data_IF_516426535302
#
_entry.id   IF_516426535302
#
_cell.length_a   1.000
_cell.length_b   1.000
_cell.length_c   1.000
_cell.angle_alpha   90.00
_cell.angle_beta   90.00
_cell.angle_gamma   90.00
#
_symmetry.space_group_name_H-M   'P 1'
#
loop_
_entity.id
_entity.type
_entity.pdbx_description
1 polymer ?
#
# COMPACT_ATOMS: atom_id res chain seq x y z
N UNK A 1 16.96 4.81 -20.05
CA UNK A 1 16.51 4.09 -18.62
C UNK A 1 15.93 4.82 -18.27
N UNK A 2 15.17 6.15 -18.35
CA UNK A 2 14.24 7.07 -17.35
C UNK A 2 12.82 6.54 -16.96
N UNK A 3 12.11 5.65 -17.23
CA UNK A 3 10.98 5.27 -17.37
C UNK A 3 10.81 5.05 -15.76
N UNK A 4 9.51 5.50 -15.16
CA UNK A 4 8.85 5.06 -13.95
C UNK A 4 8.43 3.29 -14.00
N UNK A 5 8.78 3.50 -12.72
CA UNK A 5 8.49 1.69 -11.86
C UNK A 5 7.88 1.79 -11.27
N UNK A 6 6.94 0.18 -10.68
CA UNK A 6 6.51 0.23 -9.61
C UNK A 6 7.47 -0.41 -8.57
N UNK A 7 7.65 0.37 -7.76
CA UNK A 7 8.64 -0.52 -6.50
C UNK A 7 8.13 -1.55 -5.48
N UNK A 8 7.28 -1.46 -5.45
CA UNK A 8 6.46 -1.77 -3.80
C UNK A 8 5.06 -1.43 -3.90
N UNK A 9 4.02 -2.41 -3.78
CA UNK A 9 2.71 -1.96 -2.87
C UNK A 9 2.33 -2.83 -1.85
N UNK A 10 1.76 -1.39 -0.44
CA UNK A 10 2.28 -1.56 0.65
C UNK A 10 0.81 -1.47 1.25
N UNK A 11 0.37 -2.52 1.80
CA UNK A 11 -1.39 -2.85 1.76
C UNK A 11 -1.58 -2.61 3.31
N UNK A 12 -1.91 -1.81 4.34
CA UNK A 12 -1.72 -1.54 5.62
C UNK A 12 -3.38 -1.98 6.50
N UNK A 13 -3.98 -2.22 6.96
CA UNK A 13 -4.91 -2.33 7.81
C UNK A 13 -4.46 -1.70 9.10
N UNK A 14 -5.73 -0.58 9.55
CA UNK A 14 -5.38 -0.40 10.97
C UNK A 14 -6.89 -0.40 11.33
N UNK A 15 -6.32 -1.37 12.42
CA UNK A 15 -7.40 -1.93 13.59
C UNK A 15 -7.77 -1.49 14.88
N UNK A 16 -6.81 -0.49 15.35
CA UNK A 16 -6.79 0.36 16.45
C UNK A 16 -7.08 -0.44 18.14
N UNK A 17 -7.22 -1.78 18.10
CA UNK A 17 -6.97 -2.50 18.91
C UNK A 17 -6.43 -4.08 19.07
N UNK A 18 -5.45 -4.51 19.64
CA UNK A 18 -5.40 -5.65 20.01
C UNK A 18 -5.87 -6.79 20.43
N UNK A 19 -5.17 -8.31 20.00
CA UNK A 19 -6.11 -9.26 19.83
C UNK A 19 -6.66 -10.02 19.20
N UNK A 20 -8.11 -10.45 19.18
CA UNK A 20 -8.82 -11.56 18.09
C UNK A 20 -8.66 -10.63 16.43
N UNK A 21 -9.23 -9.31 17.25
CA UNK A 21 -9.42 -8.04 15.44
C UNK A 21 -7.98 -8.10 15.13
N UNK A 22 -7.39 -8.14 15.45
CA UNK A 22 -5.96 -8.25 14.73
C UNK A 22 -5.35 -9.32 14.02
N UNK A 23 -5.63 -10.66 15.02
CA UNK A 23 -5.55 -11.55 14.26
C UNK A 23 -6.26 -12.48 13.01
N UNK A 24 -7.78 -11.42 12.88
CA UNK A 24 -8.68 -11.60 11.89
C UNK A 24 -8.30 -11.01 10.73
N UNK A 25 -7.77 -9.85 10.90
CA UNK A 25 -7.10 -8.83 10.03
C UNK A 25 -6.20 -9.43 9.25
N UNK A 26 -4.95 -9.78 9.88
CA UNK A 26 -3.86 -10.68 9.37
C UNK A 26 -4.37 -11.89 8.08
N UNK A 27 -5.15 -12.85 9.00
CA UNK A 27 -6.11 -13.71 8.15
C UNK A 27 -6.51 -13.75 6.73
N UNK A 28 -7.03 -12.64 6.93
CA UNK A 28 -7.57 -11.33 5.40
C UNK A 28 -6.56 -11.28 4.90
N UNK A 29 -5.20 -10.60 5.03
CA UNK A 29 -4.25 -9.75 4.21
C UNK A 29 -3.97 -11.05 4.00
N UNK A 30 -3.59 -12.51 4.46
CA UNK A 30 -2.76 -13.48 3.85
C UNK A 30 -3.46 -14.11 3.07
N UNK A 31 -4.89 -14.38 3.07
CA UNK A 31 -5.46 -14.74 1.92
C UNK A 31 -5.50 -13.79 1.18
N UNK A 32 -5.91 -12.59 0.86
CA UNK A 32 -5.34 -11.64 0.03
C UNK A 32 -4.38 -11.74 -0.52
N UNK A 33 -3.08 -11.56 -0.06
CA UNK A 33 -2.11 -11.79 -0.90
C UNK A 33 -0.97 -12.83 -0.72
N UNK A 34 -1.30 -13.86 -0.44
CA UNK A 34 -0.64 -15.05 0.05
C UNK A 34 1.22 -15.00 0.53
N UNK A 35 0.92 -13.30 1.19
CA UNK A 35 2.65 -13.20 1.97
C UNK A 35 1.69 -13.15 3.11
N UNK A 36 2.66 -13.76 4.26
CA UNK A 36 2.43 -13.13 5.76
C UNK A 36 2.92 -12.12 6.21
N UNK A 37 1.82 -11.58 6.73
CA UNK A 37 1.47 -9.78 7.25
C UNK A 37 2.18 -9.52 8.70
N UNK A 38 2.86 -8.62 8.38
CA UNK A 38 3.99 -8.25 9.62
C UNK A 38 2.95 -7.54 10.61
N UNK A 39 3.19 -7.70 11.73
CA UNK A 39 2.17 -7.29 13.09
C UNK A 39 3.15 -6.10 13.55
N UNK A 40 2.50 -4.41 13.33
CA UNK A 40 3.17 -3.31 13.88
C UNK A 40 2.56 -2.69 15.32
N UNK A 41 3.51 -2.99 16.27
CA UNK A 41 3.27 -1.84 17.28
C UNK A 41 2.85 -0.40 17.95
N UNK A 42 2.38 -0.30 18.40
CA UNK A 42 1.65 1.19 19.08
C UNK A 42 3.17 1.88 19.63
N UNK A 43 3.47 3.34 19.00
CA UNK A 43 4.61 3.83 19.33
C UNK A 43 4.35 4.60 20.86
N UNK A 44 3.32 5.19 21.30
CA UNK A 44 2.82 5.43 22.23
C UNK A 44 1.80 4.87 22.79
N UNK A 45 1.54 5.77 24.11
CA UNK A 45 -0.03 4.60 24.49
C UNK A 45 -0.51 6.56 24.73
N UNK A 46 -1.98 6.13 23.84
CA UNK A 46 -2.81 6.84 23.70
C UNK A 46 -4.30 6.48 24.31
N UNK A 47 -4.66 7.38 25.53
CA UNK A 47 -5.89 7.01 26.08
C UNK A 47 -7.34 6.90 24.80
N UNK A 48 -6.95 7.96 23.91
CA UNK A 48 -8.63 8.02 23.84
C UNK A 48 -8.66 6.95 22.08
N UNK A 49 -7.64 6.21 21.66
CA UNK A 49 -6.93 5.01 20.83
C UNK A 49 -7.01 3.67 21.48
N UNK A 50 -7.40 4.24 23.43
CA UNK A 50 -7.39 2.55 24.01
C UNK A 50 -6.31 2.14 23.92
N UNK A 51 -4.92 2.51 23.38
CA UNK A 51 -3.95 1.64 22.76
C UNK A 51 -2.63 1.99 23.61
N UNK A 52 -1.73 1.20 24.24
CA UNK A 52 -0.51 1.02 24.91
C UNK A 52 0.62 0.85 24.02
N UNK A 53 1.73 1.28 24.85
CA UNK A 53 2.89 1.45 23.79
C UNK A 53 3.53 0.06 23.63
N UNK A 54 3.98 -0.85 22.90
CA UNK A 54 4.32 -1.75 22.63
C UNK A 54 3.21 -3.02 22.06
N UNK A 55 1.99 -2.83 21.89
CA UNK A 55 0.93 -3.39 21.85
C UNK A 55 1.30 -3.10 20.44
N UNK A 56 0.72 -4.63 19.57
CA UNK A 56 0.31 -4.95 18.64
C UNK A 56 -1.09 -4.08 17.88
N UNK A 57 -1.18 -3.50 16.94
CA UNK A 57 -2.60 -2.86 16.91
C UNK A 57 -2.77 -2.34 15.33
N UNK A 58 -2.10 -2.91 14.08
CA UNK A 58 -2.15 -3.03 13.01
C UNK A 58 -1.14 -4.05 12.35
N UNK A 59 -1.60 -4.27 11.19
CA UNK A 59 -1.36 -5.38 10.23
C UNK A 59 -0.52 -4.66 8.78
N UNK A 60 0.80 -5.36 7.92
CA UNK A 60 0.56 -4.58 6.67
C UNK A 60 1.70 -5.79 6.07
N UNK A 61 1.50 -5.94 4.75
CA UNK A 61 1.66 -6.35 3.56
C UNK A 61 2.85 -5.37 2.80
N UNK A 62 3.53 -6.14 1.78
CA UNK A 62 4.61 -5.50 1.15
C UNK A 62 4.74 -5.83 -0.34
N UNK A 63 4.19 -6.42 -0.95
CA UNK A 63 4.05 -6.64 -2.44
C UNK A 63 5.26 -5.79 -3.44
N UNK A 64 5.46 -7.39 -4.18
CA UNK A 64 7.00 -6.38 -5.13
C UNK A 64 6.87 -7.04 -6.18
N UNK A 65 7.51 -6.48 -7.56
CA UNK A 65 7.54 -7.22 -8.63
C UNK A 65 5.39 -7.56 -9.64
N UNK A 66 5.47 -9.18 -9.69
CA UNK A 66 4.60 -9.39 -10.15
C UNK A 66 3.34 -9.51 -8.85
N UNK A 67 3.85 -9.77 -7.84
CA UNK A 67 2.25 -9.90 -6.62
C UNK A 67 1.68 -8.92 -6.70
N UNK A 68 2.70 -7.68 -6.85
CA UNK A 68 2.11 -5.89 -6.60
C UNK A 68 1.16 -5.68 -8.08
N UNK A 69 1.80 -5.85 -8.83
CA UNK A 69 0.72 -5.86 -10.38
C UNK A 69 -0.13 -6.67 -10.33
N UNK A 70 -0.43 -8.05 -9.75
CA UNK A 70 -1.40 -8.77 -9.77
C UNK A 70 -2.53 -8.07 -8.68
N UNK A 71 -1.93 -7.93 -7.85
CA UNK A 71 -2.79 -7.46 -6.71
C UNK A 71 -3.39 -6.10 -6.77
N UNK A 72 -2.67 -4.82 -7.89
CA UNK A 72 -3.47 -3.63 -8.18
C UNK A 72 -4.14 -4.09 -9.36
N UNK A 73 -4.04 -4.78 -10.00
CA UNK A 73 -5.47 -5.61 -10.64
C UNK A 73 -6.52 -5.91 -10.13
N UNK A 74 -6.52 -6.48 -9.33
CA UNK A 74 -7.69 -7.20 -8.57
C UNK A 74 -8.39 -5.78 -7.61
N UNK A 75 -7.71 -4.59 -7.34
CA UNK A 75 -8.22 -3.86 -6.32
C UNK A 75 -8.68 -2.75 -7.35
N UNK A 76 -7.56 -2.03 -8.42
CA UNK A 76 -7.74 -0.82 -9.14
C UNK A 76 -9.48 -1.38 -9.17
N UNK A 77 -10.06 -1.75 -10.04
CA UNK A 77 -11.81 -1.87 -10.16
C UNK A 77 -12.31 -1.73 -8.90
N UNK A 78 -12.15 -1.94 -7.79
CA UNK A 78 -13.03 -1.76 -6.98
C UNK A 78 -12.89 0.16 -6.29
N UNK A 79 -11.74 1.16 -6.80
CA UNK A 79 -12.22 2.41 -6.90
C UNK A 79 -12.57 3.15 -8.25
N UNK A 80 -13.53 2.18 -8.92
CA UNK A 80 -13.73 2.37 -10.44
C UNK A 80 -12.41 3.04 -11.69
N UNK A 81 -11.11 2.54 -11.02
CA UNK A 81 -10.05 2.80 -11.53
C UNK A 81 -10.27 3.97 -11.99
N UNK A 82 -10.78 4.95 -10.58
CA UNK A 82 -10.47 6.43 -10.79
C UNK A 82 -9.65 6.71 -9.42
N UNK A 83 -8.35 7.47 -9.68
CA UNK A 83 -7.71 8.38 -8.73
C UNK A 83 -7.68 9.74 -8.90
N UNK A 84 -8.04 10.29 -7.66
CA UNK A 84 -7.79 11.77 -7.63
C UNK A 84 -6.25 12.30 -7.92
N UNK A 85 -6.18 13.48 -8.39
CA UNK A 85 -4.78 13.89 -8.39
C UNK A 85 -4.46 14.45 -7.45
N UNK A 86 -5.07 14.48 -6.10
CA UNK A 86 -4.79 15.05 -4.70
C UNK A 86 -4.00 14.09 -3.96
N UNK A 87 -4.12 12.63 -4.69
CA UNK A 87 -3.88 11.20 -4.24
C UNK A 87 -2.25 11.26 -4.25
N UNK A 88 -1.99 11.53 -5.16
CA UNK A 88 -0.25 12.12 -5.87
C UNK A 88 0.61 12.45 -4.93
N UNK A 89 1.58 11.85 -4.53
CA UNK A 89 2.77 13.03 -3.62
C UNK A 89 3.51 13.71 -4.72
N UNK A 90 4.63 14.37 -3.60
CA UNK A 90 5.52 15.56 -4.51
C UNK A 90 6.72 14.15 -4.98
N UNK A 91 6.61 13.39 -4.90
CA UNK A 91 7.74 12.39 -5.28
C UNK A 91 7.08 10.87 -6.76
N UNK A 92 5.54 11.13 -6.78
CA UNK A 92 4.81 10.73 -7.96
C UNK A 92 4.49 9.33 -7.37
N UNK A 93 4.77 8.68 -6.07
CA UNK A 93 3.65 7.70 -5.48
C UNK A 93 2.30 8.15 -5.03
N UNK A 94 1.71 7.18 -4.81
CA UNK A 94 0.48 7.51 -4.62
C UNK A 94 -0.58 6.67 -4.06
N UNK A 95 -1.64 7.14 -3.10
CA UNK A 95 -2.56 5.93 -2.23
C UNK A 95 -3.68 5.96 -2.15
N UNK A 96 -4.58 5.18 -2.02
CA UNK A 96 -5.76 5.05 -2.26
C UNK A 96 -6.08 4.38 -0.85
N UNK A 97 -7.55 4.34 -0.72
CA UNK A 97 -8.45 3.97 0.30
C UNK A 97 -9.43 2.58 -0.24
N UNK A 98 -9.42 1.63 0.41
CA UNK A 98 -10.61 0.63 0.26
C UNK A 98 -11.33 0.42 1.54
N UNK A 99 -12.39 1.04 1.12
CA UNK A 99 -13.64 0.60 2.64
C UNK A 99 -14.06 -0.62 2.95
N UNK A 100 -14.08 -1.30 2.44
CA UNK A 100 -14.47 -2.76 1.98
C UNK A 100 -13.65 -3.87 1.31
N UNK A 101 -13.04 -4.86 2.08
CA UNK A 101 -11.95 -5.71 1.40
C UNK A 101 -13.42 -6.98 0.83
N UNK A 102 -14.20 -7.20 1.37
CA UNK A 102 -15.13 -7.78 0.25
C UNK A 102 -14.92 -7.41 -0.99
N UNK A 103 -15.08 -6.41 -1.89
CA UNK A 103 -15.71 -5.40 -2.88
C UNK A 103 -14.04 -6.33 -3.66
N UNK A 104 -13.54 -6.79 -3.03
CA UNK A 104 -11.97 -7.45 -3.90
C UNK A 104 -12.46 -8.49 -4.39
N UNK A 105 -12.07 -8.48 -5.97
CA UNK A 105 -12.64 -9.61 -6.72
C UNK A 105 -11.79 -11.15 -5.93
N UNK A 106 -12.51 -12.12 -6.12
CA UNK A 106 -11.94 -13.25 -5.14
C UNK A 106 -11.92 -13.46 -3.28
N UNK A 107 -12.54 -12.35 -2.88
CA UNK A 107 -12.75 -12.45 -1.45
C UNK A 107 -13.96 -13.20 -0.95
N UNK A 108 -14.62 -14.14 -0.28
CA UNK A 108 -16.00 -14.40 -0.16
C UNK A 108 -15.73 -13.25 1.52
N UNK A 109 -16.76 -13.39 1.54
CA UNK A 109 -17.46 -13.08 3.20
C UNK A 109 -17.63 -14.25 4.15
N UNK A 110 -16.54 -14.13 5.23
CA UNK A 110 -16.74 -14.56 6.40
C UNK A 110 -17.34 -13.78 7.75
N UNK A 111 -18.73 -14.35 7.84
CA UNK A 111 -19.24 -13.72 8.62
C UNK A 111 -18.25 -13.32 10.31
N UNK A 112 -17.19 -14.62 10.68
CA UNK A 112 -16.24 -14.67 12.07
C UNK A 112 -15.17 -13.33 12.16
N UNK A 113 -15.20 -13.06 10.70
CA UNK A 113 -13.99 -12.42 10.36
C UNK A 113 -14.31 -11.09 10.78
N UNK A 114 -15.45 -10.41 9.44
CA UNK A 114 -16.16 -9.24 9.99
C UNK A 114 -15.79 -8.05 8.56
N UNK A 115 -15.71 -7.22 8.97
CA UNK A 115 -15.98 -6.06 7.85
C UNK A 115 -14.25 -5.30 7.84
N UNK A 116 -13.47 -5.37 7.11
CA UNK A 116 -12.02 -4.53 7.37
C UNK A 116 -11.91 -3.51 6.10
N UNK A 117 -11.84 -1.94 6.35
CA UNK A 117 -11.14 -1.67 5.53
C UNK A 117 -9.58 -1.42 5.32
N UNK A 118 -9.38 -0.84 4.15
CA UNK A 118 -7.61 -0.76 3.93
C UNK A 118 -7.17 0.10 3.36
N UNK A 119 -5.93 0.68 3.83
CA UNK A 119 -4.88 1.36 2.79
C UNK A 119 -3.94 0.92 1.89
N UNK A 120 -4.04 1.06 0.71
CA UNK A 120 -3.01 0.79 -0.09
C UNK A 120 -2.16 1.81 -0.91
N UNK A 121 -1.02 1.37 -0.51
CA UNK A 121 0.33 2.91 -1.19
C UNK A 121 1.48 2.19 -2.16
N UNK A 122 1.21 2.89 -2.97
CA UNK A 122 1.93 2.40 -4.47
C UNK A 122 2.97 3.74 -4.37
N UNK A 123 3.90 3.06 -4.46
CA UNK A 123 5.58 3.77 -4.41
C UNK A 123 5.80 3.61 -5.84
N UNK A 124 6.34 4.44 -6.51
CA UNK A 124 7.19 4.62 -7.58
C UNK A 124 8.28 5.13 -7.54
N UNK A 125 9.06 4.49 -8.62
CA UNK A 125 10.91 5.17 -8.29
C UNK A 125 10.90 5.26 -10.07
N UNK A 126 11.98 5.75 -10.21
CA UNK A 126 12.73 5.42 -11.43
C UNK A 126 14.35 4.25 -11.49
N UNK A 127 14.15 3.76 -12.21
CA UNK A 127 15.88 2.60 -12.12
C UNK A 127 16.87 3.44 -11.22
N UNK A 128 17.79 3.23 -10.84
CA UNK A 128 18.76 3.82 -10.29
C UNK A 128 18.99 4.25 -8.60
N UNK A 129 17.15 4.67 -7.94
CA UNK A 129 17.38 4.48 -6.46
C UNK A 129 18.08 3.50 -5.65
N UNK A 130 18.53 2.55 -6.29
CA UNK A 130 19.43 1.50 -5.28
C UNK A 130 21.00 2.78 -4.58
N UNK A 131 20.95 3.55 -5.67
CA UNK A 131 21.98 4.12 -4.92
C UNK A 131 21.90 4.54 -3.31
N UNK A 132 20.64 5.32 -3.08
CA UNK A 132 20.22 5.86 -2.19
C UNK A 132 19.73 4.32 -0.86
N UNK A 133 19.99 2.99 -1.18
CA UNK A 133 19.18 2.49 -0.79
C UNK A 133 20.59 1.19 -0.38
N UNK A 134 21.58 0.94 -0.98
CA UNK A 134 22.72 0.24 -0.95
C UNK A 134 23.84 1.07 0.43
N UNK A 135 24.64 -0.05 0.77
CA UNK A 135 25.19 -0.22 2.16
C UNK A 135 26.81 0.98 1.42
N UNK A 136 27.13 -0.37 0.46
CA UNK A 136 28.47 0.41 -0.28
C UNK A 136 27.90 1.28 -1.06
N UNK A 137 29.25 2.72 -0.93
CA UNK A 137 28.57 3.53 -1.76
C UNK A 137 27.20 4.34 -1.94
N UNK A 138 26.96 4.49 -0.95
CA UNK A 138 25.41 5.46 -0.91
C UNK A 138 25.64 6.95 -1.14
N UNK A 139 24.84 7.66 -2.25
CA UNK A 139 24.73 8.37 -2.33
C UNK A 139 22.78 9.15 -2.37
N UNK A 140 22.95 10.16 -2.27
CA UNK A 140 21.77 11.02 -2.48
C UNK A 140 21.43 11.12 -4.17
N UNK A 141 19.71 10.89 -4.11
CA UNK A 141 19.65 10.98 -5.24
C UNK A 141 19.39 12.49 -6.04
N UNK A 142 19.83 12.85 -7.25
CA UNK A 142 20.00 14.18 -7.71
C UNK A 142 18.44 14.64 -7.98
N UNK A 143 17.81 15.69 -8.38
CA UNK A 143 16.27 16.29 -8.08
C UNK A 143 15.85 16.16 -9.17
N UNK A 144 17.02 15.78 -10.45
CA UNK A 144 16.70 15.50 -11.96
C UNK A 144 16.27 14.20 -12.28
N UNK A 145 16.49 13.29 -11.13
CA UNK A 145 16.50 11.25 -11.33
C UNK A 145 14.57 11.16 -10.37
N UNK A 146 14.68 12.32 -9.52
CA UNK A 146 13.36 12.33 -8.62
C UNK A 146 12.15 12.35 -9.91
N UNK A 147 10.99 11.03 -9.30
CA UNK A 147 9.87 11.14 -10.18
C UNK A 147 9.12 12.60 -9.89
N UNK A 148 8.50 13.11 -10.93
CA UNK A 148 7.72 13.99 -11.07
C UNK A 148 6.06 13.64 -10.59
N UNK A 149 4.84 14.63 -10.15
CA UNK A 149 3.58 14.01 -10.55
C UNK A 149 3.06 13.42 -11.58
N UNK A 150 3.30 14.47 -12.42
CA UNK A 150 2.43 14.66 -13.55
C UNK A 150 3.16 13.31 -14.45
N UNK A 151 4.48 12.97 -14.92
CA UNK A 151 5.01 11.94 -14.94
C UNK A 151 4.36 10.75 -14.57
N UNK A 152 4.07 10.43 -13.41
CA UNK A 152 3.54 9.00 -12.48
C UNK A 152 1.96 8.74 -13.00
N UNK A 153 1.42 10.24 -13.22
CA UNK A 153 0.40 10.53 -13.42
C UNK A 153 -0.29 9.59 -15.18
N UNK A 154 0.98 10.16 -15.61
CA UNK A 154 1.12 9.67 -17.07
C UNK A 154 1.46 8.18 -17.26
N UNK A 155 2.42 7.15 -16.63
CA UNK A 155 2.76 6.17 -16.19
C UNK A 155 1.32 5.14 -15.72
N UNK A 156 0.68 5.89 -14.74
CA UNK A 156 -0.12 5.05 -14.16
C UNK A 156 -1.24 4.79 -14.76
N UNK A 157 -1.67 5.55 -15.47
CA UNK A 157 -2.72 5.88 -16.62
C UNK A 157 -2.41 5.28 -18.12
N UNK A 158 -1.41 4.93 -18.22
CA UNK A 158 -0.72 4.21 -19.57
C UNK A 158 -0.62 2.43 -19.06
N UNK A 159 -0.14 2.44 -18.06
CA UNK A 159 0.05 0.98 -17.31
C UNK A 159 -1.12 0.19 -16.70
N UNK A 160 -1.85 1.06 -16.04
CA UNK A 160 -2.85 0.43 -15.40
C UNK A 160 -4.10 0.68 -15.50
N UNK A 161 -4.34 1.56 -17.00
CA UNK A 161 -5.43 2.17 -17.79
C UNK A 161 -6.70 3.08 -16.53
N UNK A 162 -6.00 3.29 -15.82
CA UNK A 162 -6.53 4.23 -14.81
C UNK A 162 -6.64 6.05 -14.89
N UNK A 163 -8.23 6.50 -15.15
CA UNK A 163 -8.98 7.57 -14.84
C UNK A 163 -7.87 8.58 -13.88
N UNK A 164 -7.54 9.59 -13.97
CA UNK A 164 -6.96 10.87 -13.19
C UNK A 164 -7.95 11.82 -13.19
N UNK A 165 -9.07 12.17 -12.09
CA UNK A 165 -10.01 13.18 -11.30
C UNK A 165 -9.29 14.09 -11.13
#
# INVERSE_FOLDING_TARGET
MLKPKIDKVVVNIGVGKSGEPLEKAVKVLRELTNQEPGKRKAKQSIRDFGTRKGEPIACIVTLRKQDAIDFLNKVLPVVDKKISRKSFDKNGSFSFGIKEHIEIQGVKYDPDVGIFGMDVCVAMIRPGYRVKNRRRKRAKIGSSHVLTPDESMVFVKDTLGVEIA
#
